data_IF_107319843691
#
_entry.id   IF_107319843691
#
_cell.length_a   1.000
_cell.length_b   1.000
_cell.length_c   1.000
_cell.angle_alpha   90.00
_cell.angle_beta   90.00
_cell.angle_gamma   90.00
#
_symmetry.space_group_name_H-M   'P 1'
#
loop_
_entity.id
_entity.type
_entity.pdbx_description
1 polymer ?
#
# COMPACT_ATOMS: atom_id res chain seq x y z
N UNK A 1 -4.22 21.36 -66.17
CA UNK A 1 -2.93 22.39 -66.60
C UNK A 1 -1.49 21.83 -66.14
N UNK A 2 -1.10 21.22 -66.67
CA UNK A 2 0.39 21.13 -66.46
C UNK A 2 1.21 20.30 -65.87
N UNK A 3 1.95 20.10 -64.61
CA UNK A 3 2.99 19.08 -65.22
C UNK A 3 4.54 19.85 -65.21
N UNK A 4 5.84 19.34 -64.78
CA UNK A 4 6.24 18.26 -65.01
C UNK A 4 7.63 18.61 -64.30
N UNK A 5 8.23 17.41 -63.51
CA UNK A 5 8.66 16.33 -63.84
C UNK A 5 10.42 17.62 -64.27
N UNK A 6 11.48 16.66 -63.41
CA UNK A 6 12.50 15.91 -63.77
C UNK A 6 13.36 16.01 -62.91
N UNK A 7 14.34 14.69 -62.50
CA UNK A 7 15.37 14.11 -62.65
C UNK A 7 16.69 14.25 -62.42
N UNK A 8 17.33 13.21 -61.86
CA UNK A 8 18.49 12.97 -62.45
C UNK A 8 20.42 13.69 -61.96
N UNK A 9 21.39 13.45 -61.75
CA UNK A 9 21.81 11.94 -61.62
C UNK A 9 23.08 12.10 -60.52
N UNK A 10 23.72 11.04 -60.20
CA UNK A 10 24.50 10.76 -59.50
C UNK A 10 26.21 11.15 -60.40
N UNK A 11 27.23 11.04 -59.43
CA UNK A 11 28.16 10.25 -60.00
C UNK A 11 29.60 9.83 -58.97
N UNK A 12 29.96 9.54 -58.35
CA UNK A 12 31.45 9.44 -57.71
C UNK A 12 32.36 9.68 -58.11
N UNK A 13 33.35 9.89 -57.13
CA UNK A 13 34.99 9.46 -57.10
C UNK A 13 35.98 9.33 -56.04
N UNK A 14 36.19 8.39 -55.52
CA UNK A 14 37.55 7.88 -54.66
C UNK A 14 38.52 8.83 -55.39
N UNK A 15 39.17 9.27 -53.81
CA UNK A 15 40.56 9.03 -53.45
C UNK A 15 41.17 9.07 -51.81
N UNK A 16 41.86 8.14 -51.92
CA UNK A 16 43.03 7.54 -50.97
C UNK A 16 43.63 8.53 -50.35
N UNK A 17 44.11 9.41 -48.84
CA UNK A 17 45.38 9.54 -48.62
C UNK A 17 45.02 9.04 -47.18
N UNK A 18 46.51 8.28 -46.43
CA UNK A 18 46.66 7.64 -46.20
C UNK A 18 47.19 8.73 -44.63
N UNK A 19 46.95 8.81 -43.57
CA UNK A 19 47.87 9.01 -42.16
C UNK A 19 47.22 9.05 -40.98
N UNK A 20 47.69 8.63 -40.30
CA UNK A 20 48.22 7.86 -38.76
C UNK A 20 47.41 7.97 -37.64
N UNK A 21 47.37 7.50 -37.27
CA UNK A 21 46.89 6.60 -35.44
C UNK A 21 47.10 7.77 -34.50
N UNK A 22 46.21 8.28 -34.07
CA UNK A 22 45.80 8.87 -32.59
C UNK A 22 44.79 7.87 -32.06
N UNK A 23 45.18 6.86 -31.11
CA UNK A 23 44.11 6.13 -29.89
C UNK A 23 43.76 6.87 -28.85
N UNK A 24 42.50 7.54 -28.92
CA UNK A 24 41.52 8.18 -27.91
C UNK A 24 40.68 7.18 -27.36
N UNK A 25 40.76 6.18 -26.65
CA UNK A 25 40.15 5.26 -26.31
C UNK A 25 39.41 6.67 -24.60
N UNK A 26 38.06 6.47 -25.63
CA UNK A 26 36.85 7.18 -24.71
C UNK A 26 36.17 6.20 -24.33
N UNK A 27 36.69 5.12 -23.37
CA UNK A 27 35.48 4.63 -22.28
C UNK A 27 34.72 5.33 -21.37
N UNK A 28 33.62 5.22 -22.48
CA UNK A 28 32.24 5.51 -21.52
C UNK A 28 31.77 3.98 -21.17
N UNK A 29 32.23 4.57 -19.39
CA UNK A 29 31.88 3.59 -18.99
C UNK A 29 30.40 4.10 -18.44
N UNK A 30 29.31 3.39 -19.30
CA UNK A 30 28.14 3.71 -18.81
C UNK A 30 27.98 2.98 -17.38
N UNK A 31 27.73 3.28 -16.50
CA UNK A 31 27.49 2.57 -14.61
C UNK A 31 26.34 1.79 -14.99
N UNK A 32 26.25 0.74 -15.17
CA UNK A 32 24.99 0.16 -15.23
C UNK A 32 24.45 0.21 -13.71
N UNK A 33 23.46 0.89 -13.73
CA UNK A 33 22.62 0.64 -12.45
C UNK A 33 22.62 -0.99 -12.13
N UNK A 34 23.54 -1.17 -11.45
CA UNK A 34 22.78 -2.89 -10.99
C UNK A 34 21.75 -2.18 -9.62
N UNK A 35 20.33 -2.72 -10.11
CA UNK A 35 19.45 -2.89 -9.39
C UNK A 35 20.01 -4.03 -8.48
N UNK A 36 20.11 -3.47 -7.07
CA UNK A 36 20.31 -4.70 -6.16
C UNK A 36 19.10 -5.65 -6.20
N UNK A 37 18.98 -7.25 -6.26
CA UNK A 37 17.91 -7.68 -6.23
C UNK A 37 17.61 -7.72 -4.75
N UNK A 38 16.23 -7.70 -4.45
CA UNK A 38 15.32 -8.18 -3.58
C UNK A 38 15.46 -9.09 -3.14
N UNK A 39 16.08 -8.93 -1.17
CA UNK A 39 16.58 -10.04 -0.36
C UNK A 39 15.23 -10.13 0.31
N UNK A 40 14.98 -11.85 1.11
CA UNK A 40 14.51 -12.02 1.50
C UNK A 40 15.56 -12.33 2.69
N UNK A 41 15.30 -11.95 4.22
CA UNK A 41 15.89 -12.50 5.38
C UNK A 41 14.84 -12.75 6.57
N UNK A 42 15.04 -13.98 7.02
CA UNK A 42 13.91 -14.81 7.87
C UNK A 42 14.74 -14.45 9.13
N UNK A 43 13.81 -13.49 10.12
CA UNK A 43 13.71 -13.11 11.47
C UNK A 43 13.11 -13.73 12.67
N UNK A 44 13.51 -13.79 13.25
CA UNK A 44 12.66 -14.05 14.82
C UNK A 44 11.98 -12.26 15.61
N UNK A 45 11.11 -12.64 15.69
CA UNK A 45 10.33 -11.64 16.32
C UNK A 45 9.31 -11.64 17.32
N UNK A 46 9.62 -13.30 17.79
CA UNK A 46 8.37 -14.16 18.74
C UNK A 46 8.17 -13.89 20.40
N UNK A 47 9.44 -12.63 20.59
CA UNK A 47 9.27 -12.07 21.84
C UNK A 47 8.29 -11.33 21.75
N UNK A 48 8.28 -10.07 20.51
CA UNK A 48 7.15 -9.32 20.30
C UNK A 48 6.00 -9.49 20.58
N UNK A 49 5.61 -10.87 20.01
CA UNK A 49 4.40 -11.61 20.35
C UNK A 49 3.79 -11.87 21.24
N UNK A 50 4.80 -12.26 22.03
CA UNK A 50 3.83 -12.53 23.46
C UNK A 50 3.50 -13.48 23.50
N UNK A 51 3.45 -14.64 22.35
CA UNK A 51 2.93 -16.14 22.22
C UNK A 51 1.73 -15.95 22.14
N UNK A 52 0.86 -14.64 21.66
CA UNK A 52 -0.05 -14.45 20.04
C UNK A 52 0.29 -14.43 19.00
N UNK A 53 -0.80 -15.95 18.00
CA UNK A 53 0.03 -16.07 17.05
C UNK A 53 -0.58 -15.12 16.04
N UNK A 54 0.69 -15.20 14.73
CA UNK A 54 0.84 -13.66 14.14
C UNK A 54 2.20 -13.95 12.97
N UNK A 55 2.17 -12.81 12.13
CA UNK A 55 3.41 -12.69 11.49
C UNK A 55 3.99 -11.33 11.44
N UNK A 56 5.02 -10.96 10.95
CA UNK A 56 5.32 -9.44 10.96
C UNK A 56 6.36 -9.48 9.41
N UNK A 57 6.06 -8.47 8.62
CA UNK A 57 6.76 -8.17 7.15
C UNK A 57 7.00 -6.46 8.07
N UNK A 58 9.01 -6.65 7.41
CA UNK A 58 9.68 -5.31 7.56
C UNK A 58 10.04 -5.31 6.09
N UNK A 59 10.15 -4.15 5.54
CA UNK A 59 10.58 -3.68 4.75
C UNK A 59 11.75 -2.68 3.93
N UNK A 60 13.07 -2.54 3.77
CA UNK A 60 13.95 -1.56 4.29
C UNK A 60 14.28 -1.38 2.40
N UNK A 61 13.46 -0.17 2.09
CA UNK A 61 13.81 0.29 0.87
C UNK A 61 15.24 0.72 0.60
N UNK A 62 16.39 1.19 1.54
CA UNK A 62 17.48 1.30 1.24
C UNK A 62 18.17 -0.04 1.02
N UNK A 63 17.98 -0.88 2.15
CA UNK A 63 18.79 -2.11 1.94
C UNK A 63 18.09 -3.30 0.60
N UNK A 64 16.85 -3.05 0.13
CA UNK A 64 16.01 -3.30 -0.38
C UNK A 64 16.07 -4.77 -0.18
N UNK A 65 15.36 -4.73 0.97
CA UNK A 65 15.41 -6.19 1.79
C UNK A 65 13.95 -6.11 2.69
N UNK A 66 13.25 -7.56 2.27
CA UNK A 66 12.37 -8.04 3.30
C UNK A 66 12.97 -8.50 4.25
N UNK A 67 12.49 -8.47 5.80
CA UNK A 67 12.48 -9.15 7.26
C UNK A 67 11.04 -10.15 7.23
N UNK A 68 11.20 -11.35 7.48
CA UNK A 68 10.19 -11.97 7.35
C UNK A 68 10.20 -13.27 8.96
N UNK A 69 9.01 -12.97 9.55
CA UNK A 69 8.68 -13.36 10.19
C UNK A 69 7.60 -14.10 10.69
N UNK A 70 7.55 -15.54 10.90
CA UNK A 70 6.50 -16.57 10.22
C UNK A 70 6.27 -16.45 8.85
N UNK A 71 7.20 -16.64 7.87
CA UNK A 71 7.01 -16.34 6.35
C UNK A 71 5.75 -16.79 5.61
N UNK A 72 5.91 -18.27 5.82
CA UNK A 72 4.37 -19.10 5.62
C UNK A 72 3.36 -18.03 5.76
N UNK A 73 3.38 -17.42 6.90
CA UNK A 73 1.75 -17.00 7.00
C UNK A 73 1.97 -15.27 6.58
N UNK A 74 2.85 -15.02 6.12
CA UNK A 74 3.27 -13.55 5.58
C UNK A 74 3.21 -13.65 4.10
N UNK A 75 3.44 -14.76 3.13
CA UNK A 75 3.06 -15.10 2.03
C UNK A 75 1.07 -15.56 2.03
N UNK A 76 0.81 -15.92 2.88
CA UNK A 76 -0.93 -16.41 2.86
C UNK A 76 -1.59 -15.14 2.79
N UNK A 77 -2.24 -15.33 1.93
CA UNK A 77 -3.53 -14.27 1.92
C UNK A 77 -5.01 -14.41 2.88
N UNK A 78 -5.36 -12.91 3.39
CA UNK A 78 -6.13 -13.10 4.26
C UNK A 78 -7.12 -12.04 3.94
N UNK A 79 -8.20 -11.85 4.31
CA UNK A 79 -9.48 -10.27 4.64
C UNK A 79 -8.53 -9.61 4.87
N UNK A 80 -8.72 -8.27 4.10
CA UNK A 80 -7.26 -6.90 3.97
C UNK A 80 -8.56 -6.66 5.46
N UNK A 81 -9.85 -6.20 5.89
CA UNK A 81 -10.31 -5.73 7.00
C UNK A 81 -10.53 -4.34 6.59
N UNK A 82 -10.27 -3.36 7.99
CA UNK A 82 -10.24 -2.11 7.69
C UNK A 82 -8.67 -1.34 6.99
N UNK A 83 -8.07 -2.21 6.93
CA UNK A 83 -6.37 -1.97 6.34
C UNK A 83 -6.88 -1.41 4.77
N UNK A 84 -7.87 -1.87 3.82
CA UNK A 84 -8.62 -1.68 2.54
C UNK A 84 -9.15 -0.16 2.70
N UNK A 85 -9.12 0.47 3.68
CA UNK A 85 -9.83 1.90 3.96
C UNK A 85 -8.62 2.56 3.02
N UNK A 86 -6.82 2.06 3.08
CA UNK A 86 -5.74 2.92 2.52
C UNK A 86 -6.64 2.78 0.72
N UNK A 87 -6.96 1.71 0.28
CA UNK A 87 -7.16 1.86 -1.15
C UNK A 87 -8.64 2.23 -1.27
N UNK A 88 -9.32 2.31 -0.52
CA UNK A 88 -10.65 3.10 -0.51
C UNK A 88 -10.54 4.47 -0.59
N UNK A 89 -9.76 5.09 0.18
CA UNK A 89 -9.48 6.02 0.11
C UNK A 89 -8.75 6.80 -1.28
N UNK A 90 -7.66 6.44 -1.65
CA UNK A 90 -7.09 6.60 -2.64
C UNK A 90 -7.72 6.25 -3.94
N UNK A 91 -8.64 4.99 -4.29
CA UNK A 91 -9.83 5.15 -5.35
C UNK A 91 -10.70 6.48 -5.48
N UNK A 92 -11.33 6.91 -3.69
CA UNK A 92 -12.48 8.05 -4.21
C UNK A 92 -11.50 9.21 -4.27
N UNK A 93 -10.36 9.23 -4.25
CA UNK A 93 -9.12 10.55 -4.23
C UNK A 93 -8.90 10.87 -5.82
N UNK A 94 -8.50 9.83 -5.81
CA UNK A 94 -8.60 9.82 -7.42
C UNK A 94 -9.76 9.70 -8.93
N UNK A 95 -10.68 9.18 -8.23
CA UNK A 95 -11.90 9.39 -8.85
C UNK A 95 -12.82 10.92 -8.41
N UNK A 96 -12.31 11.68 -7.98
CA UNK A 96 -13.26 12.76 -7.46
C UNK A 96 -13.71 12.67 -6.71
N UNK A 97 -14.57 11.56 -6.08
CA UNK A 97 -15.65 11.45 -4.85
C UNK A 97 -15.13 11.61 -3.96
N UNK A 98 -13.86 12.02 -3.58
CA UNK A 98 -12.62 12.85 -2.06
C UNK A 98 -12.37 13.89 -3.27
N UNK A 99 -12.15 14.98 -1.94
CA UNK A 99 -11.01 15.85 -2.88
C UNK A 99 -10.27 16.62 -2.06
N UNK A 100 -10.42 16.68 -0.61
CA UNK A 100 -9.22 16.73 0.83
C UNK A 100 -9.77 15.72 1.94
N UNK A 101 -9.16 15.96 2.52
CA UNK A 101 -9.46 15.46 4.30
C UNK A 101 -10.61 15.89 4.40
N UNK A 102 -11.49 16.96 4.38
CA UNK A 102 -12.60 17.76 4.62
C UNK A 102 -13.56 16.86 4.33
N UNK A 103 -13.53 15.94 2.94
CA UNK A 103 -14.68 15.66 2.02
C UNK A 103 -15.39 14.73 3.13
N UNK A 104 -16.80 15.22 3.35
CA UNK A 104 -18.20 14.27 4.04
C UNK A 104 -19.15 13.58 3.18
N UNK A 105 -19.39 12.04 3.38
CA UNK A 105 -20.50 11.31 3.10
C UNK A 105 -21.52 11.86 4.02
N UNK A 106 -23.19 11.60 3.60
CA UNK A 106 -24.16 11.68 4.17
C UNK A 106 -24.04 10.79 5.03
N UNK A 107 -24.41 10.88 6.15
CA UNK A 107 -24.40 10.09 7.67
C UNK A 107 -26.50 9.40 7.34
N UNK A 108 -26.60 8.11 7.24
CA UNK A 108 -28.30 7.94 6.84
C UNK A 108 -29.12 7.77 7.93
N UNK A 109 -28.51 8.51 9.38
CA UNK A 109 -29.53 8.51 10.52
C UNK A 109 -29.40 7.13 11.44
N UNK A 110 -28.63 6.23 11.06
CA UNK A 110 -29.07 4.55 11.45
C UNK A 110 -28.01 4.77 12.89
N UNK A 111 -28.25 4.29 13.65
CA UNK A 111 -27.70 4.19 15.24
C UNK A 111 -26.98 2.78 14.77
N UNK A 112 -25.31 3.56 14.40
CA UNK A 112 -24.45 2.23 14.61
C UNK A 112 -23.74 2.44 16.25
N UNK A 113 -23.28 0.90 16.12
CA UNK A 113 -22.67 0.50 17.72
C UNK A 113 -21.77 1.45 18.25
N UNK A 114 -21.38 1.75 17.51
CA UNK A 114 -19.61 2.59 17.29
C UNK A 114 -20.70 3.98 17.51
N UNK A 115 -20.69 5.00 19.12
CA UNK A 115 -21.01 6.14 18.89
C UNK A 115 -20.30 7.23 17.82
N UNK A 116 -18.71 7.31 17.79
CA UNK A 116 -18.22 8.09 16.58
C UNK A 116 -18.74 7.99 15.40
N UNK A 117 -19.22 7.06 14.47
CA UNK A 117 -19.87 6.86 13.55
C UNK A 117 -21.38 7.36 13.10
N UNK A 118 -21.80 8.10 14.47
CA UNK A 118 -23.08 8.19 14.30
C UNK A 118 -23.21 9.91 13.74
N UNK A 119 -22.66 10.35 13.22
CA UNK A 119 -22.95 12.06 12.56
C UNK A 119 -22.00 11.75 11.27
N UNK A 120 -22.46 12.99 10.72
CA UNK A 120 -21.33 13.31 9.48
C UNK A 120 -19.98 13.39 9.83
N UNK A 121 -19.02 12.65 8.89
CA UNK A 121 -17.76 12.61 9.23
C UNK A 121 -16.83 13.25 7.74
N UNK A 122 -16.06 13.52 8.14
CA UNK A 122 -14.96 13.92 7.26
C UNK A 122 -13.65 12.72 6.92
N UNK A 123 -13.43 13.27 5.34
CA UNK A 123 -12.67 11.75 5.05
C UNK A 123 -11.33 11.43 6.57
N UNK A 124 -10.63 12.19 6.64
CA UNK A 124 -9.99 12.43 8.17
C UNK A 124 -10.81 11.29 9.45
N UNK A 125 -12.00 12.23 10.13
CA UNK A 125 -12.63 11.63 10.75
C UNK A 125 -12.91 10.02 10.87
N UNK A 126 -13.58 9.90 9.59
CA UNK A 126 -13.90 8.25 8.95
C UNK A 126 -12.57 7.48 8.93
N UNK A 127 -11.48 7.81 8.46
CA UNK A 127 -10.34 7.27 8.69
C UNK A 127 -9.81 6.79 9.99
N UNK A 128 -9.69 7.73 10.68
CA UNK A 128 -9.36 7.54 12.43
C UNK A 128 -10.20 7.16 13.11
N UNK A 129 -11.80 6.81 12.92
CA UNK A 129 -12.76 6.34 13.56
C UNK A 129 -12.89 4.34 12.97
N UNK A 130 -12.20 4.85 11.93
CA UNK A 130 -12.25 3.18 10.60
C UNK A 130 -13.52 3.12 10.62
N UNK A 131 -14.72 4.02 10.18
CA UNK A 131 -15.90 4.11 9.51
C UNK A 131 -16.25 3.06 8.73
N UNK A 132 -17.08 2.77 8.97
CA UNK A 132 -17.12 1.35 7.67
C UNK A 132 -18.55 1.77 6.66
N UNK A 133 -19.28 2.72 7.17
CA UNK A 133 -20.44 3.22 5.95
C UNK A 133 -20.13 3.95 5.56
N UNK A 134 -18.80 4.89 5.54
CA UNK A 134 -18.34 6.03 5.22
C UNK A 134 -17.43 5.32 3.95
N UNK A 135 -16.50 4.66 4.00
CA UNK A 135 -15.82 3.76 3.17
C UNK A 135 -17.04 3.05 2.32
N UNK A 136 -18.09 2.21 2.79
CA UNK A 136 -18.82 1.68 2.03
C UNK A 136 -19.62 2.50 0.48
N UNK A 137 -20.12 4.17 1.07
CA UNK A 137 -20.67 4.91 0.38
C UNK A 137 -19.12 5.17 -0.52
N UNK A 138 -17.91 5.63 -0.55
CA UNK A 138 -17.03 5.84 -1.27
C UNK A 138 -17.16 5.09 -2.44
N UNK A 139 -16.73 3.45 -1.68
CA UNK A 139 -16.51 2.41 -2.45
C UNK A 139 -17.86 2.18 -3.71
N UNK A 140 -19.31 2.99 -3.12
CA UNK A 140 -20.28 2.56 -3.97
C UNK A 140 -20.01 3.80 -5.64
N UNK A 141 -19.98 4.71 -4.71
CA UNK A 141 -20.24 5.72 -5.56
C UNK A 141 -18.68 5.68 -6.80
N UNK A 142 -17.85 5.23 -6.65
CA UNK A 142 -16.60 4.88 -7.06
C UNK A 142 -16.53 3.60 -8.13
N UNK A 143 -17.67 2.97 -7.93
CA UNK A 143 -17.97 1.57 -8.63
C UNK A 143 -17.20 0.90 -8.90
N UNK A 144 -17.69 -0.39 -9.39
CA UNK A 144 -17.01 -1.93 -9.71
C UNK A 144 -15.80 -2.02 -10.64
N UNK A 145 -15.79 -1.39 -11.71
CA UNK A 145 -14.66 -0.92 -12.70
C UNK A 145 -13.49 -0.45 -12.10
N UNK A 146 -13.98 1.03 -11.68
CA UNK A 146 -13.10 1.72 -11.16
C UNK A 146 -11.88 0.88 -10.26
N UNK A 147 -13.02 0.50 -8.83
CA UNK A 147 -12.44 -0.36 -7.93
C UNK A 147 -11.57 -1.25 -8.17
N UNK A 148 -12.11 -2.41 -9.22
CA UNK A 148 -11.12 -3.44 -9.86
C UNK A 148 -9.80 -2.81 -10.98
N UNK A 149 -9.85 -2.00 -11.31
CA UNK A 149 -9.00 -1.47 -12.23
C UNK A 149 -7.59 -1.14 -10.97
N UNK A 150 -8.01 -0.10 -9.91
CA UNK A 150 -7.11 0.13 -8.87
C UNK A 150 -6.64 -1.28 -8.21
N UNK A 151 -7.34 -2.01 -8.16
CA UNK A 151 -7.02 -3.50 -7.79
C UNK A 151 -5.46 -4.23 -8.29
N UNK A 152 -6.13 -3.69 -9.79
CA UNK A 152 -5.13 -4.66 -10.63
C UNK A 152 -3.74 -3.73 -11.09
N UNK A 153 -4.23 -2.55 -10.88
CA UNK A 153 -2.92 -1.30 -11.06
C UNK A 153 -1.74 -2.09 -9.40
N UNK A 154 -2.62 -1.81 -8.23
CA UNK A 154 -1.73 -2.14 -7.32
C UNK A 154 -1.61 -3.91 -6.99
N UNK A 155 -1.48 -4.46 -8.13
CA UNK A 155 -1.40 -5.93 -7.75
C UNK A 155 -2.35 -6.19 -6.22
N UNK A 156 -3.20 -5.73 -6.05
CA UNK A 156 -4.02 -5.70 -5.01
C UNK A 156 -4.20 -7.59 -4.67
N UNK A 157 -3.62 -8.17 -3.71
CA UNK A 157 -3.70 -9.76 -3.16
C UNK A 157 -4.22 -10.29 -4.45
N UNK A 158 -5.82 -10.94 -4.37
CA UNK A 158 -6.44 -11.95 -5.66
C UNK A 158 -7.44 -10.89 -6.10
N UNK A 159 -7.53 -9.35 -6.00
CA UNK A 159 -7.92 -8.49 -6.44
C UNK A 159 -9.30 -8.97 -7.09
N UNK A 160 -10.09 -9.99 -5.84
CA UNK A 160 -11.80 -10.71 -5.67
C UNK A 160 -12.39 -9.67 -5.40
N UNK A 161 -13.33 -8.98 -6.27
CA UNK A 161 -14.90 -8.22 -5.89
C UNK A 161 -15.84 -9.05 -5.95
N UNK A 162 -16.33 -10.19 -6.10
CA UNK A 162 -17.57 -10.77 -6.93
C UNK A 162 -18.37 -10.72 -5.90
N UNK A 163 -17.81 -11.06 -4.37
CA UNK A 163 -18.71 -10.58 -3.62
C UNK A 163 -18.91 -9.23 -2.85
N UNK A 164 -19.20 -8.20 -3.88
CA UNK A 164 -19.68 -6.60 -3.39
C UNK A 164 -20.32 -6.16 -2.53
N UNK A 165 -20.98 -6.99 -1.91
CA UNK A 165 -22.14 -6.81 -0.88
C UNK A 165 -21.59 -7.17 0.53
N UNK A 166 -20.31 -8.13 0.48
CA UNK A 166 -20.04 -9.33 1.18
C UNK A 166 -20.38 -9.91 1.64
N UNK A 167 -20.20 -10.62 2.79
CA UNK A 167 -20.62 -12.08 3.32
C UNK A 167 -21.83 -11.88 3.92
N UNK A 168 -22.22 -10.88 3.97
CA UNK A 168 -23.65 -10.73 5.00
C UNK A 168 -23.59 -10.71 6.49
N UNK A 169 -22.31 -10.65 7.05
CA UNK A 169 -21.81 -11.30 8.41
C UNK A 169 -22.11 -10.09 9.30
N UNK A 170 -22.69 -8.82 8.71
CA UNK A 170 -23.77 -7.81 9.75
C UNK A 170 -24.68 -7.73 9.21
N UNK A 171 -25.44 -7.43 10.34
CA UNK A 171 -27.14 -7.42 9.77
C UNK A 171 -27.38 -5.91 9.32
N UNK A 172 -26.77 -4.90 9.17
CA UNK A 172 -26.38 -3.84 8.29
C UNK A 172 -25.91 -3.71 7.31
N UNK A 173 -26.63 -3.42 6.06
CA UNK A 173 -25.91 -3.77 4.92
C UNK A 173 -24.89 -3.00 4.55
N UNK A 174 -24.63 -1.94 5.34
CA UNK A 174 -23.70 -0.67 5.18
C UNK A 174 -22.47 -0.95 5.41
N UNK A 175 -22.51 -2.22 6.78
CA UNK A 175 -20.80 -2.75 7.39
C UNK A 175 -20.84 -4.07 6.45
N UNK A 176 -21.26 -4.02 5.21
CA UNK A 176 -20.58 -5.18 4.61
C UNK A 176 -19.85 -4.98 3.43
N UNK A 177 -18.58 -5.82 3.26
CA UNK A 177 -18.27 -5.22 1.77
C UNK A 177 -16.98 -6.61 1.88
N UNK A 178 -17.03 -6.87 -0.04
CA UNK A 178 -15.78 -7.46 -0.43
C UNK A 178 -14.42 -7.45 0.27
N UNK A 179 -14.05 -6.81 1.08
CA UNK A 179 -12.58 -6.62 1.75
C UNK A 179 -13.18 -6.98 3.37
N UNK A 180 -14.23 -7.18 4.02
CA UNK A 180 -14.82 -7.45 4.92
C UNK A 180 -15.02 -8.79 5.25
N UNK A 181 -13.68 -10.10 5.87
CA UNK A 181 -14.24 -11.74 5.57
C UNK A 181 -14.79 -12.30 4.55
N UNK A 182 -14.81 -11.60 3.10
CA UNK A 182 -15.07 -11.55 1.80
C UNK A 182 -14.43 -12.27 0.99
N UNK A 183 -14.53 -11.58 -0.56
CA UNK A 183 -14.21 -12.19 -1.56
C UNK A 183 -13.04 -12.10 -1.66
N UNK A 184 -12.04 -10.97 -1.08
CA UNK A 184 -10.89 -9.82 -1.66
C UNK A 184 -10.08 -10.42 -0.54
N UNK A 185 -9.09 -11.04 -0.84
CA UNK A 185 -7.65 -11.46 0.36
C UNK A 185 -6.49 -11.03 -0.32
N UNK A 186 -5.24 -10.64 0.57
CA UNK A 186 -4.14 -9.90 0.16
C UNK A 186 -3.32 -10.35 1.42
N UNK A 187 -1.95 -10.75 0.98
CA UNK A 187 -1.44 -11.43 2.11
C UNK A 187 -0.63 -10.34 2.95
N UNK A 188 0.57 -10.28 4.26
CA UNK A 188 1.37 -9.15 4.44
C UNK A 188 1.96 -8.83 3.50
N UNK A 189 2.87 -10.12 2.91
CA UNK A 189 3.93 -9.06 1.82
C UNK A 189 3.61 -8.14 1.21
N UNK A 190 1.94 -8.73 0.13
CA UNK A 190 1.44 -7.85 -0.75
C UNK A 190 1.43 -6.98 -0.26
N UNK A 191 0.64 -6.79 1.24
CA UNK A 191 0.51 -5.56 1.58
C UNK A 191 1.31 -4.18 1.71
N UNK A 192 2.51 -4.88 2.25
CA UNK A 192 3.86 -4.21 2.09
C UNK A 192 4.61 -3.55 0.81
N UNK A 193 3.86 -4.32 -0.10
CA UNK A 193 4.65 -4.30 -1.62
C UNK A 193 3.23 -2.99 -2.63
N UNK A 194 2.38 -3.10 -2.14
CA UNK A 194 1.20 -2.16 -2.20
C UNK A 194 1.43 -1.07 -1.59
N UNK A 195 1.84 -0.46 -0.59
CA UNK A 195 2.58 0.63 0.16
C UNK A 195 3.45 1.10 -0.31
N UNK A 196 4.36 0.09 -0.69
CA UNK A 196 5.85 0.84 -1.11
C UNK A 196 5.62 1.53 -2.63
N UNK A 197 4.71 0.67 -3.84
CA UNK A 197 4.01 1.24 -4.82
C UNK A 197 3.50 2.42 -4.38
N UNK A 198 2.42 2.74 -4.08
CA UNK A 198 1.91 3.77 -3.94
C UNK A 198 2.41 5.13 -3.06
N UNK A 199 3.32 4.41 -2.22
CA UNK A 199 4.15 6.11 -1.66
C UNK A 199 5.81 5.88 -2.36
N UNK A 200 6.07 5.29 -3.37
CA UNK A 200 7.00 5.15 -3.97
C UNK A 200 7.05 6.49 -4.80
N UNK A 201 8.56 7.28 -5.89
CA UNK A 201 8.00 8.11 -6.74
C UNK A 201 7.62 7.55 -8.16
N UNK A 202 7.34 6.67 -8.77
CA UNK A 202 7.13 5.54 -9.23
C UNK A 202 5.92 5.00 -9.93
N UNK A 203 4.75 5.76 -8.95
CA UNK A 203 3.18 5.41 -8.88
C UNK A 203 3.26 6.35 -10.07
N UNK A 204 1.59 5.86 -10.76
CA UNK A 204 1.04 6.89 -12.07
C UNK A 204 -0.17 7.93 -11.06
N UNK A 205 0.02 7.78 -9.85
CA UNK A 205 -1.17 8.81 -9.31
C UNK A 205 -0.56 10.35 -8.77
N UNK A 206 -1.93 11.18 -8.46
CA UNK A 206 -1.79 12.35 -8.34
C UNK A 206 -0.88 12.60 -7.46
N UNK A 207 -0.15 13.44 -7.26
CA UNK A 207 1.10 13.55 -5.84
C UNK A 207 0.39 14.39 -4.84
N UNK A 208 -0.62 15.12 -5.56
CA UNK A 208 -1.62 15.66 -4.50
C UNK A 208 -2.53 15.17 -3.40
N UNK A 209 -2.96 13.79 -4.49
CA UNK A 209 -3.92 12.87 -3.48
C UNK A 209 -2.97 11.45 -2.91
N UNK A 210 -1.54 11.43 -2.90
CA UNK A 210 -1.31 11.62 -2.42
C UNK A 210 -0.43 11.58 -0.93
N UNK A 211 -0.54 12.76 -1.14
CA UNK A 211 -0.09 13.80 0.18
C UNK A 211 -1.40 13.59 1.38
N UNK A 212 -2.30 14.03 0.58
CA UNK A 212 -3.75 13.75 1.14
C UNK A 212 -3.80 12.36 2.00
N UNK A 213 -3.49 11.02 1.66
CA UNK A 213 -3.93 9.99 1.71
C UNK A 213 -2.58 9.76 2.87
N UNK A 214 -1.45 10.22 2.74
CA UNK A 214 -0.28 10.77 3.50
C UNK A 214 -0.84 11.07 4.80
N UNK A 215 -1.40 12.11 4.90
CA UNK A 215 -1.73 12.90 6.22
C UNK A 215 -3.11 12.50 7.20
N UNK A 216 -3.89 11.60 6.00
CA UNK A 216 -4.88 10.39 6.58
C UNK A 216 -4.58 9.51 7.78
N UNK A 217 -3.45 9.12 7.03
CA UNK A 217 -2.88 7.93 7.60
C UNK A 217 -2.06 8.44 8.93
N UNK A 218 -1.59 9.41 8.63
CA UNK A 218 -0.49 9.70 10.30
C UNK A 218 -1.53 9.33 11.50
N UNK A 219 -0.17 8.72 12.24
CA UNK A 219 0.24 7.66 13.30
C UNK A 219 0.38 8.91 14.97
N UNK A 220 1.83 9.48 14.62
CA UNK A 220 2.29 9.98 15.83
C UNK A 220 3.57 10.47 15.42
N UNK A 221 4.08 10.99 15.93
CA UNK A 221 5.86 11.36 15.54
C UNK A 221 6.88 10.38 16.16
N UNK A 222 7.54 9.67 15.32
CA UNK A 222 8.59 8.51 15.29
C UNK A 222 9.75 8.97 15.33
N UNK A 223 10.85 8.95 16.86
CA UNK A 223 12.30 9.27 16.36
C UNK A 223 12.61 10.71 16.09
N UNK A 224 13.38 10.69 14.75
CA UNK A 224 13.47 12.12 13.75
C UNK A 224 12.53 11.61 12.88
N UNK A 225 11.26 11.56 12.65
CA UNK A 225 10.56 10.93 11.87
C UNK A 225 9.19 11.06 12.17
N UNK A 226 8.42 10.03 11.17
CA UNK A 226 7.07 10.13 11.31
C UNK A 226 6.31 8.45 11.08
N UNK A 227 4.98 8.24 11.81
CA UNK A 227 4.89 6.59 11.35
C UNK A 227 3.59 6.94 11.37
N UNK A 228 3.08 6.09 10.41
CA UNK A 228 2.01 6.27 9.18
C UNK A 228 1.70 4.91 9.15
N UNK A 229 -0.01 4.77 9.08
CA UNK A 229 -0.67 3.36 9.24
C UNK A 229 -2.05 3.33 9.50
N UNK A 230 -2.31 1.90 9.28
CA UNK A 230 -4.17 1.81 9.34
C UNK A 230 -4.51 0.53 10.55
N UNK A 231 -4.85 -0.12 11.37
CA UNK A 231 -5.27 -0.65 12.13
C UNK A 231 -6.49 -1.33 10.92
N UNK A 232 -6.57 -2.74 11.18
CA UNK A 232 -7.65 -3.85 11.12
C UNK A 232 -8.18 -4.56 12.09
N UNK A 233 -9.18 -5.08 12.67
CA UNK A 233 -9.96 -5.64 13.19
C UNK A 233 -11.14 -6.71 12.76
N UNK A 234 -11.26 -7.72 12.78
CA UNK A 234 -12.03 -9.05 12.15
C UNK A 234 -12.45 -9.73 13.44
N UNK A 235 -13.32 -10.95 13.12
CA UNK A 235 -14.24 -11.92 13.78
C UNK A 235 -12.86 -12.89 14.54
N UNK A 236 -12.93 -13.28 15.35
CA UNK A 236 -12.45 -14.97 15.79
C UNK A 236 -10.81 -14.65 15.92
N UNK A 237 -10.50 -13.38 16.52
CA UNK A 237 -8.76 -12.96 16.70
C UNK A 237 -7.42 -12.64 15.82
N UNK A 238 -8.77 -11.99 14.96
CA UNK A 238 -7.68 -11.63 13.47
C UNK A 238 -7.58 -9.65 13.49
N UNK A 239 -6.34 -9.56 13.21
CA UNK A 239 -6.22 -8.20 13.42
C UNK A 239 -4.97 -7.78 12.56
N UNK A 240 -5.10 -7.07 12.37
CA UNK A 240 -3.90 -6.12 11.24
C UNK A 240 -3.25 -4.49 11.61
N UNK A 241 -1.78 -4.37 11.16
CA UNK A 241 -1.64 -3.01 11.56
C UNK A 241 -0.33 -3.15 10.23
N UNK A 242 -0.81 -2.10 9.57
CA UNK A 242 0.14 -1.96 8.14
C UNK A 242 0.88 -0.37 7.95
N UNK A 243 1.85 -0.41 7.43
CA UNK A 243 2.08 1.05 7.46
C UNK A 243 3.40 1.65 7.16
N UNK A 244 4.13 2.45 7.16
CA UNK A 244 5.33 2.75 7.18
C UNK A 244 6.04 3.90 8.27
N UNK A 245 7.17 3.92 8.24
CA UNK A 245 7.65 5.08 8.96
C UNK A 245 8.69 5.76 8.20
N UNK A 246 8.59 6.77 8.15
CA UNK A 246 9.39 7.63 7.02
C UNK A 246 10.35 8.78 7.82
N UNK A 247 11.39 8.64 7.70
CA UNK A 247 13.01 9.49 8.64
C UNK A 247 13.59 9.95 7.11
N UNK A 248 14.11 11.20 7.43
CA UNK A 248 14.91 11.82 6.31
C UNK A 248 14.62 11.44 4.63
N UNK A 249 12.97 11.27 4.41
CA UNK A 249 12.71 10.86 2.93
C UNK A 249 13.23 9.65 2.93
N UNK A 250 13.34 8.75 4.06
CA UNK A 250 13.48 7.03 3.38
C UNK A 250 12.80 6.23 4.20
N UNK A 251 11.52 5.27 3.81
CA UNK A 251 11.00 4.70 4.49
C UNK A 251 11.15 3.15 4.53
N UNK A 252 10.91 3.36 5.76
CA UNK A 252 10.51 1.51 6.16
C UNK A 252 8.85 0.72 6.35
N UNK A 253 8.83 0.21 5.18
CA UNK A 253 7.11 -0.13 5.39
C UNK A 253 7.29 -1.38 6.25
N UNK A 254 5.58 -1.88 6.90
CA UNK A 254 5.88 -2.73 7.59
C UNK A 254 4.37 -3.52 7.78
N UNK A 255 3.90 -4.69 7.40
CA UNK A 255 2.46 -5.22 8.19
C UNK A 255 3.22 -5.81 9.06
N UNK A 256 1.60 -6.14 10.12
CA UNK A 256 1.82 -7.25 11.06
C UNK A 256 -0.01 -7.57 10.81
N UNK A 257 0.12 -9.18 11.16
CA UNK A 257 -1.14 -9.66 11.09
C UNK A 257 -0.97 -10.76 12.40
N UNK A 258 -2.20 -10.45 12.80
CA UNK A 258 -2.21 -11.21 13.94
C UNK A 258 -3.88 -12.39 13.47
N UNK A 259 -3.57 -13.71 14.01
CA UNK A 259 -4.61 -14.80 13.97
C UNK A 259 -4.99 -15.90 15.08
N UNK A 260 -5.26 -15.29 15.84
CA UNK A 260 -5.47 -16.28 17.30
C UNK A 260 -6.58 -16.29 17.76
N UNK A 261 -7.37 -17.52 17.50
CA UNK A 261 -8.56 -17.71 17.46
C UNK A 261 -8.05 -17.78 19.68
N UNK A 262 -7.32 -18.33 20.08
CA UNK A 262 -7.19 -19.13 21.46
C UNK A 262 -6.83 -17.11 22.26
N UNK A 263 -6.51 -16.74 21.80
CA UNK A 263 -6.20 -15.56 22.51
C UNK A 263 -7.00 -13.80 21.98
N UNK A 264 -8.46 -14.70 21.25
CA UNK A 264 -9.03 -13.48 20.91
C UNK A 264 -9.20 -12.21 21.29
N UNK A 265 -9.36 -12.43 22.68
CA UNK A 265 -10.31 -11.55 23.54
C UNK A 265 -9.26 -10.50 23.38
N UNK A 266 -7.83 -10.54 23.40
CA UNK A 266 -6.71 -9.44 23.45
C UNK A 266 -6.23 -9.12 21.92
N UNK A 267 -6.66 -10.33 20.66
CA UNK A 267 -6.30 -9.59 20.07
C UNK A 267 -7.09 -8.47 19.22
N UNK A 268 -6.67 -7.31 18.75
CA UNK A 268 -6.83 -6.20 17.93
C UNK A 268 -5.82 -5.29 17.00
N UNK A 269 -6.63 -4.48 15.95
CA UNK A 269 -6.10 -3.22 15.58
C UNK A 269 -4.61 -3.00 16.26
N UNK A 270 -5.00 -2.23 17.65
CA UNK A 270 -4.26 -1.73 18.94
C UNK A 270 -3.13 -3.01 19.03
N UNK A 271 -3.86 -4.04 19.41
CA UNK A 271 -2.34 -5.00 19.58
C UNK A 271 -1.19 -5.37 18.53
N UNK A 272 -1.65 -5.29 16.75
CA UNK A 272 -0.93 -5.36 16.04
C UNK A 272 -0.08 -4.30 15.85
N UNK A 273 -0.48 -3.08 16.14
CA UNK A 273 -0.34 -1.77 16.09
C UNK A 273 1.11 -1.67 17.32
N UNK A 274 0.88 -2.36 18.40
CA UNK A 274 2.03 -1.91 20.26
C UNK A 274 3.06 -2.98 19.44
N UNK A 275 2.67 -4.30 18.60
CA UNK A 275 3.54 -5.10 18.35
C UNK A 275 4.76 -4.31 16.76
N UNK A 276 4.06 -4.02 16.04
CA UNK A 276 4.98 -2.97 14.63
C UNK A 276 5.62 -2.06 16.00
N UNK A 277 5.15 -1.28 16.83
CA UNK A 277 5.93 -0.27 17.19
C UNK A 277 7.22 -0.71 17.72
N UNK A 278 6.77 -2.06 18.50
CA UNK A 278 7.61 -2.54 19.42
C UNK A 278 9.19 -2.90 18.40
N UNK A 279 8.96 -3.65 17.56
CA UNK A 279 9.51 -4.06 16.10
C UNK A 279 10.02 -2.95 15.53
N UNK A 280 9.73 -2.46 15.48
CA UNK A 280 10.30 -0.69 14.59
C UNK A 280 11.62 0.14 15.98
N UNK A 281 11.12 0.21 17.23
CA UNK A 281 11.77 0.70 18.28
C UNK A 281 12.95 0.14 18.04
N UNK A 282 13.16 -1.38 17.72
CA UNK A 282 14.66 -2.16 18.11
C UNK A 282 15.20 -2.63 16.58
N UNK A 283 14.00 -1.78 15.52
CA UNK A 283 15.17 -1.74 14.46
C UNK A 283 16.51 -1.55 13.89
N UNK A 284 16.51 -0.09 14.63
CA UNK A 284 17.79 0.97 14.10
C UNK A 284 18.95 0.58 15.21
N UNK A 285 18.45 0.12 16.16
CA UNK A 285 19.55 -0.62 17.00
C UNK A 285 20.07 -2.02 16.57
N UNK A 286 20.24 -2.35 15.73
CA UNK A 286 20.68 -3.76 15.10
C UNK A 286 21.32 -3.29 14.13
N UNK A 287 21.22 -2.65 13.08
CA UNK A 287 21.69 -1.51 11.80
C UNK A 287 23.21 -1.28 12.04
N UNK A 288 23.01 -0.41 12.97
CA UNK A 288 24.43 -0.03 13.58
C UNK A 288 25.35 -0.88 13.89
#
# INVERSE_FOLDING_TARGET
INSEQHENNAMVIEQKSEGENQNIQNTNTVKENETSAVKDNIVDYSEYFQGISGCAVVYDEISNTYFLYNKENCETEVSPLSTFKIVSALAGLENNVLVNENSTMEYNGVKYPIDTWNSNLTLKEAFENSCIWYFRQVVDIVGQEDIHTMLKELQYGNSDISEWNGSKINSLPELNGFWLESSLKISPVQQVATLNYVFSRENNFNAENIEILKNIMYVTEYDNGCLYGKTGSGTDGKAWFVGFIEVNSNKTYFAVYLEDVQNKDIVSGNKAKEIAINILSNWENKND
#
